data_IF_196083539122
#
_entry.id   IF_196083539122
#
_cell.length_a   1.000
_cell.length_b   1.000
_cell.length_c   1.000
_cell.angle_alpha   90.00
_cell.angle_beta   90.00
_cell.angle_gamma   90.00
#
_symmetry.space_group_name_H-M   'P 1'
#
loop_
_entity.id
_entity.type
_entity.pdbx_description
1 polymer ?
#
# COMPACT_ATOMS: atom_id res chain seq x y z
N UNK A 1 -11.44 5.48 2.42
CA UNK A 1 -10.65 6.04 3.32
C UNK A 1 -9.68 6.83 2.16
N UNK A 2 -9.47 8.00 2.35
CA UNK A 2 -9.10 9.20 1.54
C UNK A 2 -7.39 9.33 2.30
N UNK A 3 -6.39 8.95 2.44
CA UNK A 3 -4.71 9.64 2.74
C UNK A 3 -5.41 11.35 2.91
N UNK A 4 -4.97 11.89 3.95
CA UNK A 4 -4.86 13.21 4.25
C UNK A 4 -4.22 14.15 3.47
N UNK A 5 -4.73 15.06 2.70
CA UNK A 5 -3.55 15.79 1.35
C UNK A 5 -2.22 15.98 2.32
N UNK A 6 -1.99 16.07 3.46
CA UNK A 6 -0.96 16.43 4.09
C UNK A 6 0.18 15.35 4.20
N UNK A 7 -0.53 13.87 3.78
CA UNK A 7 0.71 13.14 4.19
C UNK A 7 0.78 12.74 2.58
N UNK A 8 0.63 13.29 1.43
CA UNK A 8 1.52 13.16 0.34
C UNK A 8 2.32 14.36 -0.07
N UNK A 9 2.05 15.41 0.69
CA UNK A 9 2.93 16.66 0.24
C UNK A 9 4.14 16.67 1.42
N UNK A 10 4.15 15.69 2.58
CA UNK A 10 5.35 15.83 3.63
C UNK A 10 5.89 14.21 3.52
N UNK A 11 6.63 14.09 4.60
CA UNK A 11 7.27 12.36 4.40
C UNK A 11 6.64 11.14 4.50
N UNK A 12 6.44 10.59 3.31
CA UNK A 12 6.22 9.31 3.56
C UNK A 12 5.95 8.36 4.52
N UNK A 13 5.16 8.10 5.48
CA UNK A 13 5.37 7.35 6.44
C UNK A 13 5.66 5.75 6.23
N UNK A 14 6.21 5.46 7.05
CA UNK A 14 7.09 3.66 6.49
C UNK A 14 5.70 2.81 6.37
N UNK A 15 4.22 3.13 7.55
CA UNK A 15 3.45 2.51 7.13
C UNK A 15 2.48 2.46 5.77
N UNK A 16 2.47 3.47 5.41
CA UNK A 16 2.02 3.78 4.14
C UNK A 16 2.58 3.15 2.85
N UNK A 17 4.09 3.45 3.29
CA UNK A 17 5.08 2.51 2.07
C UNK A 17 4.69 1.33 2.17
N UNK A 18 4.45 0.66 3.01
CA UNK A 18 4.46 -0.67 3.85
C UNK A 18 3.03 -1.32 2.65
N UNK A 19 2.01 -0.28 3.49
CA UNK A 19 0.60 -0.79 2.41
C UNK A 19 0.67 -0.71 1.22
N UNK A 20 1.02 0.57 0.51
CA UNK A 20 1.33 0.45 -0.91
C UNK A 20 2.02 -0.41 -1.28
N UNK A 21 3.09 -1.40 -1.03
CA UNK A 21 4.12 -2.55 -1.26
C UNK A 21 2.92 -3.89 -1.42
N UNK A 22 2.11 -3.75 -0.03
CA UNK A 22 1.81 -5.07 -0.05
C UNK A 22 -0.02 -5.35 -1.00
N UNK A 23 -0.29 -3.96 -1.16
CA UNK A 23 -1.12 -3.75 -2.04
C UNK A 23 -1.02 -4.44 -3.14
N UNK A 24 0.58 -3.70 -3.89
CA UNK A 24 1.32 -4.00 -5.02
C UNK A 24 1.63 -5.42 -5.37
N UNK A 25 1.97 -6.18 -4.57
CA UNK A 25 2.44 -7.35 -4.04
C UNK A 25 1.40 -8.26 -4.57
N UNK A 26 0.19 -8.01 -4.03
CA UNK A 26 -1.30 -8.51 -3.40
C UNK A 26 -2.09 -8.57 -5.02
N UNK A 27 -1.56 -7.48 -5.82
CA UNK A 27 -2.89 -7.05 -6.65
C UNK A 27 -1.55 -7.60 -8.16
N UNK A 28 -0.33 -7.98 -8.25
CA UNK A 28 0.57 -8.29 -9.09
C UNK A 28 0.67 -9.79 -8.78
N UNK A 29 0.20 -10.50 -7.87
CA UNK A 29 0.13 -11.68 -7.44
C UNK A 29 1.82 -12.17 -7.73
N UNK A 30 2.51 -11.84 -7.06
CA UNK A 30 4.33 -11.75 -7.30
C UNK A 30 4.22 -13.37 -5.99
N UNK A 31 5.00 -13.87 -6.50
CA UNK A 31 5.40 -15.08 -5.76
C UNK A 31 6.10 -15.11 -4.71
N UNK A 32 6.24 -15.45 -3.48
CA UNK A 32 7.00 -15.68 -2.11
C UNK A 32 8.46 -15.52 -2.40
N UNK A 33 9.02 -16.65 -3.22
CA UNK A 33 10.28 -16.41 -3.72
C UNK A 33 11.08 -15.68 -4.20
N UNK A 34 10.48 -14.70 -5.36
CA UNK A 34 10.74 -13.45 -5.74
C UNK A 34 10.98 -12.48 -4.45
N UNK A 35 9.57 -12.51 -3.51
CA UNK A 35 9.80 -11.43 -2.64
C UNK A 35 11.04 -11.42 -1.55
N UNK A 36 11.28 -12.95 -1.25
CA UNK A 36 11.99 -13.25 -0.39
C UNK A 36 13.69 -12.68 -0.79
N UNK A 37 13.97 -12.74 -1.94
CA UNK A 37 15.03 -12.14 -2.73
C UNK A 37 15.53 -10.30 -2.24
N UNK A 38 14.09 -9.33 -2.85
CA UNK A 38 13.92 -8.33 -2.88
C UNK A 38 13.98 -7.90 -1.35
N UNK A 39 13.31 -8.24 -0.33
CA UNK A 39 12.54 -8.06 1.43
C UNK A 39 14.43 -8.00 2.02
N UNK A 40 15.24 -8.72 1.60
CA UNK A 40 16.25 -8.45 2.54
C UNK A 40 16.90 -7.32 2.31
N UNK A 41 17.23 -6.23 1.02
CA UNK A 41 17.75 -5.50 0.83
C UNK A 41 16.97 -4.11 1.56
N UNK A 42 15.79 -4.13 1.36
CA UNK A 42 15.13 -2.73 1.98
C UNK A 42 14.56 -2.17 0.99
N UNK A 43 15.35 -2.10 -0.65
CA UNK A 43 15.37 -1.03 -1.59
C UNK A 43 13.49 -1.08 -2.31
N UNK A 44 13.06 -1.91 -1.96
CA UNK A 44 11.80 -2.21 -2.11
C UNK A 44 10.88 -0.86 -1.72
N UNK A 45 10.91 -0.67 -0.04
CA UNK A 45 10.61 0.77 0.23
C UNK A 45 10.80 1.77 -0.37
N UNK A 46 12.09 2.49 -0.94
CA UNK A 46 12.58 3.53 -1.74
C UNK A 46 11.79 3.53 -2.67
N UNK A 47 11.69 2.34 -4.00
CA UNK A 47 11.12 2.19 -4.84
C UNK A 47 9.55 1.87 -5.10
N UNK A 48 8.85 2.03 -3.71
CA UNK A 48 7.79 2.46 -3.50
C UNK A 48 7.65 4.02 -3.11
N UNK A 49 8.28 4.25 -2.29
CA UNK A 49 7.89 5.79 -2.07
C UNK A 49 8.33 6.70 -3.04
N UNK A 50 9.08 6.29 -4.39
CA UNK A 50 9.50 6.85 -5.22
C UNK A 50 7.97 7.08 -6.41
N UNK A 51 7.49 5.88 -6.12
CA UNK A 51 6.20 5.82 -7.05
C UNK A 51 5.03 6.78 -6.36
N UNK A 52 4.99 6.57 -5.15
CA UNK A 52 3.97 7.28 -4.39
C UNK A 52 3.71 8.60 -4.98
N UNK A 53 5.49 9.50 -4.40
CA UNK A 53 5.87 10.58 -4.81
C UNK A 53 5.23 11.47 -6.09
N UNK A 54 5.59 10.25 -7.21
CA UNK A 54 4.91 10.62 -8.22
C UNK A 54 4.14 10.95 -8.81
N UNK A 55 2.86 9.52 -7.77
CA UNK A 55 1.31 9.34 -8.20
C UNK A 55 0.63 10.15 -7.05
N UNK A 56 1.17 10.80 -6.48
CA UNK A 56 0.69 12.09 -5.20
C UNK A 56 -0.47 10.79 -4.62
N UNK A 57 0.16 9.74 -4.12
CA UNK A 57 -0.60 8.88 -3.03
C UNK A 57 -1.03 7.49 -3.52
N UNK A 58 -1.66 7.36 -2.57
CA UNK A 58 -2.15 5.83 -2.94
C UNK A 58 -3.87 6.14 -3.47
N UNK A 59 -4.38 5.18 -4.16
CA UNK A 59 -6.00 5.10 -4.51
C UNK A 59 -6.33 3.62 -3.90
N UNK A 60 -7.44 3.67 -3.09
CA UNK A 60 -8.21 2.76 -2.19
C UNK A 60 -9.13 2.83 -3.64
N UNK A 61 -10.01 1.91 -3.66
CA UNK A 61 -11.48 1.68 -4.40
C UNK A 61 -11.80 1.73 -2.98
N UNK A 62 -13.09 2.80 -2.53
CA UNK A 62 -13.71 2.72 -0.98
C UNK A 62 -15.32 1.86 -1.32
N UNK A 63 -14.44 0.84 -1.18
CA UNK A 63 -15.80 -0.41 -1.18
C UNK A 63 -15.92 -0.57 0.36
N UNK A 64 -16.95 -0.18 0.83
CA UNK A 64 -17.58 -0.48 2.65
C UNK A 64 -17.89 -1.37 2.37
N UNK A 65 -18.02 -2.64 3.28
CA UNK A 65 -18.32 -4.07 3.20
C UNK A 65 -18.86 -3.99 5.12
N UNK A 66 -20.46 -3.70 5.00
CA UNK A 66 -21.31 -3.81 6.14
C UNK A 66 -21.59 -5.19 6.49
N UNK A 67 -20.96 -5.58 7.44
CA UNK A 67 -20.78 -7.24 8.27
C UNK A 67 -22.20 -6.89 9.25
N UNK A 68 -23.29 -7.31 9.10
CA UNK A 68 -24.27 -7.37 10.05
C UNK A 68 -24.84 -8.58 10.20
N UNK A 69 -24.75 -9.01 11.38
CA UNK A 69 -25.83 -10.45 11.95
C UNK A 69 -27.22 -9.97 11.78
N UNK A 70 -27.75 -11.39 11.36
CA UNK A 70 -29.14 -11.57 10.98
C UNK A 70 -30.02 -11.35 12.55
N UNK A 71 -30.39 -10.77 13.12
CA UNK A 71 -31.47 -10.47 14.20
C UNK A 71 -32.70 -10.93 13.89
N UNK A 72 -33.04 -12.24 14.08
CA UNK A 72 -34.71 -13.12 14.11
C UNK A 72 -35.29 -12.26 14.66
#
# INVERSE_FOLDING_TARGET
>A
MEALPNEVTGSIGNSTAFAAWNAAVYVAQIEDDRLTEMTQGGQYLDATREVLRKHSGLWFYDESYVISRRRD
#
